data_IF_295058889638
#
_entry.id   IF_295058889638
#
_cell.length_a   1.000
_cell.length_b   1.000
_cell.length_c   1.000
_cell.angle_alpha   90.00
_cell.angle_beta   90.00
_cell.angle_gamma   90.00
#
_symmetry.space_group_name_H-M   'P 1'
#
loop_
_entity.id
_entity.type
_entity.pdbx_description
1 polymer ?
#
# COMPACT_ATOMS: atom_id res chain seq x y z
N UNK A 1 24.20 85.18 5.71
CA UNK A 1 23.32 83.59 4.98
C UNK A 1 24.08 83.37 3.76
N UNK A 2 24.95 82.43 3.84
CA UNK A 2 26.46 82.08 2.77
C UNK A 2 24.88 81.21 2.13
N UNK A 3 24.58 81.29 1.04
CA UNK A 3 23.94 80.25 0.17
C UNK A 3 25.22 78.97 0.31
N UNK A 4 24.88 77.57 0.37
CA UNK A 4 25.46 77.23 0.24
C UNK A 4 25.62 76.22 -0.77
N UNK A 5 27.21 76.49 -1.35
CA UNK A 5 26.96 75.99 -3.18
C UNK A 5 26.34 74.31 -3.43
N UNK A 6 25.56 73.97 -3.96
CA UNK A 6 25.60 72.60 -4.34
C UNK A 6 26.77 71.68 -4.15
N UNK A 7 26.87 70.69 -3.77
CA UNK A 7 27.90 69.64 -3.46
C UNK A 7 27.96 69.12 -5.25
N UNK A 8 29.49 69.00 -5.28
CA UNK A 8 30.15 68.60 -6.62
C UNK A 8 30.09 67.14 -6.37
N UNK A 9 30.06 66.44 -7.22
CA UNK A 9 30.28 64.49 -7.60
C UNK A 9 30.89 64.60 -8.94
N UNK A 10 32.27 63.94 -9.00
CA UNK A 10 32.32 63.52 -9.82
C UNK A 10 31.54 61.87 -10.05
N UNK A 11 30.88 61.63 -11.41
CA UNK A 11 30.25 59.88 -11.56
C UNK A 11 30.56 59.14 -10.19
N UNK A 12 31.67 58.61 -10.23
CA UNK A 12 32.06 57.43 -9.38
C UNK A 12 31.80 57.98 -7.96
N UNK A 13 32.32 58.87 -8.01
CA UNK A 13 32.13 59.45 -6.40
C UNK A 13 30.35 59.39 -6.18
N UNK A 14 29.41 60.05 -6.95
CA UNK A 14 28.09 60.08 -7.01
C UNK A 14 27.86 58.71 -6.96
N UNK A 15 28.09 57.57 -7.64
CA UNK A 15 27.38 56.28 -7.46
C UNK A 15 28.48 55.42 -6.29
N UNK A 16 29.37 55.25 -5.98
CA UNK A 16 30.16 55.40 -4.60
C UNK A 16 28.82 55.61 -3.29
N UNK A 17 28.63 56.65 -3.34
CA UNK A 17 28.33 56.99 -2.05
C UNK A 17 26.26 57.13 -2.26
N UNK A 18 25.75 56.66 -3.56
CA UNK A 18 24.49 56.03 -3.95
C UNK A 18 24.81 54.09 -3.37
N UNK A 19 25.91 53.54 -3.20
CA UNK A 19 26.02 52.29 -3.28
C UNK A 19 26.44 52.61 -1.33
N UNK A 20 27.11 53.40 -1.02
CA UNK A 20 27.15 53.16 0.54
C UNK A 20 26.08 53.67 1.38
N UNK A 21 24.60 54.24 0.79
CA UNK A 21 23.86 54.21 1.44
C UNK A 21 22.87 52.93 0.79
N UNK A 22 23.03 52.88 0.02
CA UNK A 22 21.71 51.45 -0.33
C UNK A 22 22.63 50.05 0.44
N UNK A 23 23.40 50.26 0.94
CA UNK A 23 23.92 49.10 1.98
C UNK A 23 24.27 49.74 3.47
N UNK A 24 23.58 51.05 3.78
CA UNK A 24 23.28 51.25 5.21
C UNK A 24 22.21 51.23 5.13
N UNK A 25 20.78 51.06 4.18
CA UNK A 25 20.10 51.78 4.25
C UNK A 25 18.57 50.20 4.19
N UNK A 26 19.18 48.90 3.58
CA UNK A 26 18.60 47.85 3.95
C UNK A 26 19.55 46.61 5.13
N UNK A 27 18.66 45.52 4.69
CA UNK A 27 19.15 44.71 5.74
C UNK A 27 19.90 43.73 4.87
N UNK A 28 21.29 42.96 5.60
CA UNK A 28 22.25 42.15 4.90
C UNK A 28 21.63 41.36 4.18
N UNK A 29 20.68 40.83 4.45
CA UNK A 29 19.90 39.77 3.96
C UNK A 29 18.43 40.48 3.69
N UNK A 30 17.48 39.98 3.12
CA UNK A 30 15.79 39.98 2.87
C UNK A 30 15.18 39.01 1.85
N UNK A 31 13.79 38.79 2.53
CA UNK A 31 13.57 38.16 1.67
C UNK A 31 12.20 38.55 0.85
N UNK A 32 12.06 38.19 -0.57
CA UNK A 32 10.87 38.87 -1.85
C UNK A 32 10.07 37.71 -2.40
N UNK A 33 9.44 37.90 -1.83
CA UNK A 33 7.92 36.89 -2.87
C UNK A 33 7.71 37.70 -3.82
N UNK A 34 8.21 37.13 -5.62
CA UNK A 34 7.98 38.16 -6.22
C UNK A 34 7.50 36.54 -7.60
N UNK A 35 6.59 36.92 -8.59
CA UNK A 35 6.76 36.26 -10.28
C UNK A 35 8.63 36.17 -10.59
N UNK A 36 9.08 35.30 -10.90
CA UNK A 36 10.30 34.75 -11.69
C UNK A 36 9.70 35.43 -13.56
N UNK A 37 9.91 36.09 -13.65
CA UNK A 37 9.78 36.27 -15.10
C UNK A 37 11.54 36.23 -15.72
N UNK A 38 11.58 35.27 -17.23
CA UNK A 38 12.29 35.53 -18.35
C UNK A 38 13.74 34.49 -17.53
N UNK A 39 13.52 33.67 -16.85
CA UNK A 39 15.22 32.69 -16.11
C UNK A 39 15.70 32.55 -17.61
N UNK A 40 16.45 32.99 -17.52
CA UNK A 40 17.72 32.68 -18.27
C UNK A 40 19.34 32.32 -17.52
N UNK A 41 19.71 31.42 -17.86
CA UNK A 41 21.27 30.59 -17.59
C UNK A 41 22.18 31.55 -18.66
N UNK A 42 22.80 32.48 -18.31
CA UNK A 42 24.04 32.77 -19.55
C UNK A 42 25.32 33.11 -18.36
N UNK A 43 26.03 32.47 -19.56
CA UNK A 43 27.33 32.06 -18.80
C UNK A 43 27.95 31.84 -16.80
N UNK A 44 26.73 30.65 -17.32
CA UNK A 44 26.73 29.71 -15.87
C UNK A 44 26.29 30.04 -14.29
N UNK A 45 25.33 31.26 -14.99
CA UNK A 45 24.59 32.76 -14.21
C UNK A 45 23.28 32.66 -14.34
N UNK A 46 22.41 32.46 -13.83
CA UNK A 46 20.89 32.62 -13.35
C UNK A 46 20.57 33.86 -13.58
N UNK A 47 19.88 34.29 -14.86
CA UNK A 47 19.49 35.94 -14.54
C UNK A 47 17.77 35.52 -14.53
N UNK A 48 17.14 36.15 -13.86
CA UNK A 48 15.89 36.58 -14.21
C UNK A 48 15.21 37.81 -13.63
N UNK A 49 14.13 38.51 -13.82
CA UNK A 49 13.45 39.50 -13.51
C UNK A 49 12.55 38.99 -11.91
N UNK A 50 12.21 39.28 -11.28
CA UNK A 50 11.56 39.29 -10.14
C UNK A 50 10.30 40.90 -10.44
N UNK A 51 9.16 40.51 -10.14
CA UNK A 51 8.41 41.06 -10.54
C UNK A 51 6.76 40.58 -9.67
N UNK A 52 6.29 41.79 -9.24
CA UNK A 52 4.83 41.72 -8.40
C UNK A 52 3.86 42.07 -8.98
N UNK A 53 3.77 42.22 -10.25
CA UNK A 53 2.99 42.64 -11.37
C UNK A 53 2.67 44.50 -11.85
N UNK A 54 3.21 45.26 -10.20
CA UNK A 54 3.61 47.11 -10.22
C UNK A 54 5.33 47.10 -10.55
N UNK A 55 5.60 46.13 -9.95
CA UNK A 55 6.98 46.44 -9.94
C UNK A 55 8.22 45.56 -10.92
N UNK A 56 9.32 45.92 -11.25
CA UNK A 56 10.33 44.49 -11.24
C UNK A 56 11.75 44.79 -10.66
N UNK A 57 12.80 43.92 -10.43
CA UNK A 57 13.48 44.38 -10.10
C UNK A 57 14.44 42.78 -11.36
N UNK A 58 16.44 43.26 -11.28
CA UNK A 58 16.35 42.43 -11.78
C UNK A 58 17.61 41.58 -10.73
N UNK A 59 17.33 40.02 -10.92
CA UNK A 59 18.09 39.41 -9.89
C UNK A 59 18.93 38.14 -10.48
N UNK A 60 20.04 38.02 -9.90
CA UNK A 60 21.23 37.20 -10.25
C UNK A 60 21.87 35.86 -9.54
N UNK A 61 21.74 35.08 -9.74
CA UNK A 61 22.47 33.88 -8.82
C UNK A 61 23.53 33.39 -9.52
N UNK A 62 24.97 33.82 -9.12
CA UNK A 62 25.99 33.53 -9.73
C UNK A 62 26.03 32.01 -9.58
N UNK A 63 27.35 30.98 -10.30
CA UNK A 63 27.71 30.05 -10.87
C UNK A 63 27.72 29.62 -9.84
N UNK A 64 28.27 29.42 -9.06
CA UNK A 64 28.84 28.81 -7.59
C UNK A 64 27.63 28.65 -6.48
N UNK A 65 26.81 29.92 -7.06
CA UNK A 65 25.57 29.78 -6.03
C UNK A 65 24.10 28.82 -6.60
N UNK A 66 24.22 29.13 -8.00
CA UNK A 66 23.21 28.15 -8.93
C UNK A 66 23.57 26.57 -8.70
N UNK A 67 24.53 25.95 -8.38
CA UNK A 67 24.94 24.71 -8.00
C UNK A 67 24.65 24.31 -6.98
N UNK A 68 24.47 24.93 -6.15
CA UNK A 68 24.01 25.21 -4.43
C UNK A 68 22.34 24.96 -4.87
N UNK A 69 21.48 25.57 -5.79
CA UNK A 69 19.98 25.79 -5.52
C UNK A 69 19.37 24.58 -6.16
N UNK A 70 18.52 24.56 -5.14
CA UNK A 70 17.90 22.86 -5.74
C UNK A 70 16.59 23.32 -6.52
N UNK A 71 15.92 24.33 -6.39
CA UNK A 71 15.12 24.67 -7.72
C UNK A 71 15.76 26.19 -8.32
N UNK A 72 15.34 25.67 -10.20
CA UNK A 72 15.25 26.94 -10.94
C UNK A 72 13.68 27.31 -11.10
N UNK A 73 13.05 28.19 -11.18
CA UNK A 73 11.80 28.69 -12.12
C UNK A 73 11.94 28.78 -13.20
N UNK A 74 10.65 28.45 -13.60
CA UNK A 74 9.92 28.01 -15.02
C UNK A 74 9.59 29.97 -15.07
N UNK A 75 9.32 30.43 -16.18
CA UNK A 75 8.60 31.67 -16.50
C UNK A 75 7.39 32.15 -16.17
N UNK A 76 7.32 33.13 -15.27
CA UNK A 76 5.90 33.09 -14.75
C UNK A 76 5.67 32.38 -13.21
N UNK A 77 6.34 31.67 -13.04
CA UNK A 77 6.57 30.81 -11.49
C UNK A 77 6.76 31.86 -10.40
N UNK A 78 5.97 31.78 -9.22
CA UNK A 78 5.89 32.57 -8.27
C UNK A 78 7.00 31.82 -7.42
N UNK A 79 7.49 32.61 -7.40
CA UNK A 79 8.85 32.45 -6.26
C UNK A 79 9.19 33.04 -4.19
N UNK A 80 9.82 32.96 -4.09
CA UNK A 80 10.31 33.25 -2.66
C UNK A 80 12.42 33.41 -2.73
N UNK A 81 12.98 34.38 -3.01
CA UNK A 81 13.78 34.73 -2.59
C UNK A 81 14.59 35.23 -1.45
N UNK A 82 15.29 34.77 -0.93
CA UNK A 82 16.45 34.88 -0.02
C UNK A 82 17.98 35.98 -1.05
N UNK A 83 17.61 37.47 -0.65
CA UNK A 83 18.48 37.84 -1.12
C UNK A 83 19.76 38.77 -0.50
N UNK A 84 20.07 39.25 -0.82
CA UNK A 84 21.28 40.95 -0.66
C UNK A 84 21.10 41.72 -1.83
N UNK A 85 21.04 43.17 -1.95
CA UNK A 85 21.05 44.03 -2.65
C UNK A 85 22.37 44.15 -3.13
N UNK A 86 22.99 44.09 -4.75
CA UNK A 86 23.83 44.31 -5.02
C UNK A 86 23.78 45.71 -5.90
N UNK A 87 24.75 46.46 -6.25
CA UNK A 87 25.19 47.52 -6.56
C UNK A 87 26.35 47.83 -7.10
N UNK A 88 26.24 47.45 -8.65
CA UNK A 88 27.94 47.85 -9.42
C UNK A 88 27.60 49.35 -9.69
N UNK A 89 28.57 50.09 -8.74
CA UNK A 89 28.87 51.18 -9.22
C UNK A 89 29.66 51.62 -10.29
N UNK A 90 30.41 50.75 -11.26
CA UNK A 90 30.96 51.45 -12.13
C UNK A 90 29.89 51.49 -13.80
N UNK A 91 28.74 51.00 -13.16
CA UNK A 91 27.48 50.84 -14.36
C UNK A 91 26.03 51.22 -14.00
N UNK A 92 25.81 52.13 -12.09
CA UNK A 92 25.18 52.33 -11.31
C UNK A 92 23.95 51.09 -11.72
N UNK A 93 24.01 49.87 -11.51
CA UNK A 93 22.80 48.94 -11.80
C UNK A 93 22.83 48.06 -10.91
N UNK A 94 21.61 48.50 -9.95
CA UNK A 94 21.24 47.26 -9.08
C UNK A 94 20.36 46.17 -9.19
N UNK A 95 20.77 45.49 -8.67
CA UNK A 95 19.94 44.06 -9.03
C UNK A 95 20.11 43.01 -7.49
N UNK A 96 19.15 42.15 -7.08
CA UNK A 96 19.26 41.83 -6.36
C UNK A 96 19.99 40.19 -6.35
N UNK A 97 20.97 39.87 -5.52
CA UNK A 97 22.18 38.58 -5.48
C UNK A 97 21.54 37.89 -4.73
N UNK A 98 20.79 36.41 -5.61
CA UNK A 98 20.50 35.55 -5.30
C UNK A 98 21.33 34.58 -3.78
N UNK A 99 20.64 34.20 -2.81
CA UNK A 99 21.18 33.68 -2.02
C UNK A 99 20.54 32.52 -1.60
N UNK A 100 19.63 31.51 -1.41
CA UNK A 100 18.31 30.75 -2.19
C UNK A 100 17.25 31.29 -2.59
N UNK A 101 16.80 30.41 -3.35
CA UNK A 101 15.34 30.70 -4.48
C UNK A 101 14.63 29.38 -3.68
N UNK A 102 13.35 29.44 -3.63
CA UNK A 102 12.67 28.38 -3.57
C UNK A 102 11.13 28.59 -4.03
N UNK A 103 10.59 27.95 -4.81
CA UNK A 103 8.62 27.83 -5.13
C UNK A 103 8.02 28.89 -4.61
N UNK A 104 7.19 29.59 -4.25
CA UNK A 104 6.60 30.37 -3.65
C UNK A 104 4.95 28.77 -2.99
N UNK A 105 4.81 29.28 -1.91
CA UNK A 105 3.80 28.47 -1.72
C UNK A 105 2.29 28.29 -2.39
N UNK A 106 1.81 29.53 -3.02
CA UNK A 106 0.93 29.23 -4.45
C UNK A 106 1.14 28.77 -5.47
N UNK A 107 2.70 28.71 -6.14
CA UNK A 107 3.34 27.48 -6.83
C UNK A 107 3.17 26.13 -6.24
N UNK A 108 3.45 25.71 -5.20
CA UNK A 108 3.22 24.67 -4.71
C UNK A 108 2.24 23.85 -4.63
N UNK A 109 0.91 24.83 -4.23
CA UNK A 109 -0.49 24.36 -3.89
C UNK A 109 -0.66 23.95 -5.81
N UNK A 110 -0.65 24.72 -6.16
CA UNK A 110 -1.23 24.72 -7.92
C UNK A 110 -0.53 23.29 -8.37
N UNK A 111 0.64 23.36 -8.21
CA UNK A 111 1.42 21.91 -8.85
C UNK A 111 0.64 20.68 -8.54
N UNK A 112 0.11 20.75 -7.01
CA UNK A 112 -0.54 19.83 -5.88
C UNK A 112 -1.79 19.44 -6.96
N UNK A 113 -2.43 20.88 -6.81
CA UNK A 113 -3.79 20.98 -7.23
C UNK A 113 -4.00 19.77 -8.62
N UNK A 114 -3.33 20.69 -9.84
CA UNK A 114 -2.75 20.35 -10.50
C UNK A 114 -2.84 18.74 -10.88
N UNK A 115 -1.28 17.87 -10.46
CA UNK A 115 -1.15 16.67 -10.34
C UNK A 115 -2.23 15.79 -9.76
N UNK A 116 -2.87 16.26 -8.72
CA UNK A 116 -3.89 15.58 -8.05
C UNK A 116 -5.10 15.81 -8.95
N UNK A 117 -5.38 16.65 -9.62
CA UNK A 117 -6.92 16.57 -10.42
C UNK A 117 -6.46 15.65 -11.77
N UNK A 118 -5.35 15.36 -12.20
CA UNK A 118 -4.88 14.59 -13.33
C UNK A 118 -5.08 13.64 -13.04
N UNK A 119 -4.39 12.68 -11.83
CA UNK A 119 -4.24 11.33 -11.39
C UNK A 119 -6.06 10.84 -10.80
N UNK A 120 -6.31 11.90 -10.15
CA UNK A 120 -7.95 11.51 -9.96
C UNK A 120 -8.65 11.12 -10.79
N UNK A 121 -8.61 11.75 -12.23
CA UNK A 121 -9.37 11.97 -13.36
C UNK A 121 -9.37 10.18 -14.00
N UNK A 122 -7.70 9.74 -14.07
CA UNK A 122 -7.31 8.90 -14.69
C UNK A 122 -7.96 7.48 -13.53
N UNK A 123 -8.10 7.64 -12.82
CA UNK A 123 -8.36 6.51 -11.07
C UNK A 123 -7.52 6.32 -10.55
N UNK A 124 -6.23 6.80 -10.74
CA UNK A 124 -4.93 6.57 -10.17
C UNK A 124 -4.94 6.65 -8.16
N UNK A 125 -5.65 8.01 -7.75
CA UNK A 125 -5.94 7.92 -6.75
C UNK A 125 -7.22 7.33 -6.06
N UNK A 126 -7.50 6.06 -5.82
CA UNK A 126 -8.62 5.01 -5.85
C UNK A 126 -8.90 4.31 -4.87
N UNK A 127 -9.48 4.93 -4.04
CA UNK A 127 -9.11 4.01 -2.35
C UNK A 127 -9.28 2.55 -2.80
N UNK A 128 -9.80 2.40 -3.75
CA UNK A 128 -10.52 0.47 -3.93
C UNK A 128 -9.32 -0.23 -4.29
N UNK A 129 -8.09 0.61 -4.96
CA UNK A 129 -6.53 0.16 -5.37
C UNK A 129 -5.93 -0.14 -4.40
N UNK A 130 -6.26 0.57 -2.83
CA UNK A 130 -5.05 0.21 -2.00
C UNK A 130 -4.87 -1.39 -1.42
N UNK A 131 -3.53 -1.62 -2.04
CA UNK A 131 -3.27 -2.93 -1.26
C UNK A 131 -3.18 -3.08 0.19
N UNK A 132 -3.56 -4.41 0.80
CA UNK A 132 -3.52 -4.35 2.29
C UNK A 132 -2.38 -4.22 2.51
N UNK A 133 -1.33 -3.96 3.55
CA UNK A 133 -0.16 -4.23 4.84
C UNK A 133 -0.01 -5.09 4.92
N UNK A 134 1.41 -6.10 4.53
CA UNK A 134 1.73 -7.44 4.84
C UNK A 134 1.57 -7.45 6.66
N UNK A 135 1.10 -8.40 6.86
CA UNK A 135 0.84 -8.48 8.64
C UNK A 135 2.18 -8.83 9.15
N UNK A 136 3.06 -9.67 8.77
CA UNK A 136 4.35 -9.72 9.42
C UNK A 136 5.79 -9.41 7.97
N UNK A 137 6.10 -8.68 7.63
CA UNK A 137 7.16 -8.58 6.47
C UNK A 137 8.30 -9.17 6.91
N UNK A 138 8.59 -9.89 6.01
CA UNK A 138 10.21 -10.73 6.32
C UNK A 138 11.64 -9.31 6.16
N UNK A 139 10.75 -8.55 5.06
CA UNK A 139 11.78 -7.55 4.52
C UNK A 139 11.09 -6.09 4.30
N UNK A 140 11.70 -5.18 4.63
CA UNK A 140 11.50 -3.81 4.34
C UNK A 140 12.31 -2.76 3.82
N UNK A 141 11.70 -2.07 2.50
CA UNK A 141 13.11 -1.46 1.68
C UNK A 141 12.37 -0.37 2.24
N UNK A 142 13.05 0.76 3.14
CA UNK A 142 13.21 2.25 3.57
C UNK A 142 13.64 2.94 2.44
N UNK A 143 13.33 3.42 2.04
CA UNK A 143 13.55 4.89 0.90
C UNK A 143 13.86 6.23 1.54
N UNK A 144 14.66 6.61 2.39
CA UNK A 144 15.15 8.12 2.94
C UNK A 144 16.30 8.68 2.76
N UNK A 145 17.15 9.76 3.35
CA UNK A 145 17.89 10.36 3.02
C UNK A 145 18.93 9.65 4.07
N UNK A 146 20.47 9.63 3.75
CA UNK A 146 20.80 8.94 4.77
C UNK A 146 22.61 10.08 4.56
N UNK A 147 22.81 10.67 5.97
CA UNK A 147 22.45 10.24 7.12
C UNK A 147 21.38 11.20 7.58
N UNK A 148 20.55 10.81 8.46
CA UNK A 148 19.56 11.43 8.86
C UNK A 148 18.21 11.29 10.38
N UNK A 149 18.21 11.66 11.34
CA UNK A 149 17.28 11.24 11.95
C UNK A 149 16.19 10.69 11.93
N UNK A 150 15.44 10.60 10.71
CA UNK A 150 13.96 10.21 10.94
C UNK A 150 14.64 8.32 10.57
N UNK A 151 15.65 8.44 9.95
CA UNK A 151 16.23 7.47 9.83
C UNK A 151 16.41 6.36 10.90
N UNK A 152 17.03 6.94 11.51
CA UNK A 152 17.91 6.64 13.20
C UNK A 152 16.41 5.92 13.84
N UNK A 153 15.28 7.10 14.12
CA UNK A 153 14.13 6.97 14.50
C UNK A 153 13.09 5.62 14.07
N UNK A 154 13.29 5.64 12.57
CA UNK A 154 12.71 4.18 12.37
C UNK A 154 13.22 3.03 12.47
N UNK A 155 14.55 3.06 12.42
CA UNK A 155 15.76 1.84 12.83
C UNK A 155 15.28 0.73 14.19
N UNK A 156 15.29 2.27 15.33
CA UNK A 156 14.97 2.39 16.63
C UNK A 156 13.28 1.58 17.00
N UNK A 157 12.38 1.91 16.00
CA UNK A 157 10.94 1.50 16.35
C UNK A 157 11.12 0.25 15.81
N UNK A 158 11.74 -0.18 14.35
CA UNK A 158 11.69 -1.35 13.94
C UNK A 158 12.33 -2.11 14.93
N UNK A 159 13.42 -2.07 15.81
CA UNK A 159 14.11 -2.87 16.57
C UNK A 159 13.31 -3.47 18.17
N UNK A 160 12.45 -2.09 18.23
CA UNK A 160 12.16 -2.45 19.49
C UNK A 160 10.77 -2.98 18.80
N UNK A 161 9.97 -2.81 18.03
CA UNK A 161 8.24 -3.63 17.53
C UNK A 161 8.47 -4.63 17.03
N UNK A 162 9.33 -4.89 15.69
CA UNK A 162 9.78 -6.07 15.31
C UNK A 162 10.73 -6.65 14.52
N UNK A 163 11.67 -6.99 15.82
CA UNK A 163 13.37 -7.32 14.83
C UNK A 163 13.48 -8.72 14.35
N UNK A 164 12.42 -9.09 13.72
CA UNK A 164 12.35 -10.46 12.61
C UNK A 164 12.78 -9.56 11.56
N UNK A 165 11.96 -8.20 11.10
CA UNK A 165 11.93 -7.67 9.60
C UNK A 165 13.54 -7.28 9.46
N UNK A 166 13.68 -7.95 8.21
CA UNK A 166 15.08 -7.21 7.68
C UNK A 166 14.75 -5.37 6.91
N UNK A 167 15.36 -4.43 7.13
CA UNK A 167 15.46 -3.36 6.68
C UNK A 167 16.62 -3.11 5.49
N UNK A 168 16.14 -3.20 4.35
CA UNK A 168 17.02 -2.62 3.11
C UNK A 168 16.80 -0.97 3.00
N UNK A 169 17.99 -0.55 3.79
CA UNK A 169 18.21 0.67 3.41
C UNK A 169 18.52 1.73 1.81
N UNK A 170 17.60 2.00 1.01
CA UNK A 170 17.98 2.82 0.43
C UNK A 170 18.23 4.22 0.04
N UNK A 171 19.35 4.60 0.48
CA UNK A 171 19.42 6.26 0.38
C UNK A 171 19.14 6.82 -0.64
N UNK A 172 17.99 7.78 -0.90
CA UNK A 172 18.02 9.21 -1.42
C UNK A 172 17.93 9.94 -1.35
N UNK A 173 17.91 11.45 -2.28
CA UNK A 173 17.84 12.65 -1.94
C UNK A 173 15.99 12.87 -1.85
N UNK A 174 15.72 13.46 -1.12
CA UNK A 174 14.65 13.79 -0.48
C UNK A 174 14.34 15.37 -0.64
N UNK A 175 15.41 16.44 -1.45
CA UNK A 175 15.40 17.68 -1.28
C UNK A 175 16.29 18.26 -2.59
N UNK A 176 15.19 19.33 -3.39
CA UNK A 176 15.46 19.58 -4.48
C UNK A 176 14.59 18.87 -5.59
N UNK A 177 15.08 19.42 -6.79
CA UNK A 177 14.50 18.30 -8.19
C UNK A 177 15.14 17.29 -8.61
N UNK A 178 14.60 16.05 -7.88
CA UNK A 178 15.29 14.72 -7.75
C UNK A 178 14.10 13.37 -7.89
N UNK A 179 13.05 13.76 -7.95
CA UNK A 179 11.83 13.05 -8.93
C UNK A 179 12.96 12.01 -9.57
N UNK A 180 13.28 12.22 -10.54
CA UNK A 180 13.67 11.10 -11.62
C UNK A 180 14.80 10.32 -11.21
N UNK A 181 15.38 10.56 -10.34
CA UNK A 181 16.30 9.93 -9.19
C UNK A 181 15.72 9.20 -8.32
N UNK A 182 14.51 9.32 -7.94
CA UNK A 182 14.17 8.51 -6.79
C UNK A 182 13.11 7.69 -7.55
N UNK A 183 12.69 7.91 -8.72
CA UNK A 183 12.06 7.09 -9.81
C UNK A 183 12.62 5.72 -10.53
N UNK A 184 14.21 6.32 -10.58
CA UNK A 184 15.38 5.28 -11.01
C UNK A 184 15.59 4.69 -10.19
N UNK A 185 15.69 4.63 -8.66
CA UNK A 185 15.23 3.59 -7.59
C UNK A 185 14.80 2.98 -7.62
N UNK A 186 13.18 3.48 -7.55
CA UNK A 186 12.03 2.74 -7.13
C UNK A 186 12.50 1.23 -8.72
N UNK A 187 12.56 2.01 -9.95
CA UNK A 187 12.62 1.22 -10.85
C UNK A 187 13.95 -0.07 -10.88
N UNK A 188 14.33 0.10 -10.07
CA UNK A 188 15.99 -0.59 -9.57
C UNK A 188 15.08 -2.01 -8.86
N UNK A 189 15.04 -0.98 -7.72
CA UNK A 189 14.39 -1.99 -6.93
C UNK A 189 12.80 -3.47 -7.43
N UNK A 190 12.13 -2.55 -8.28
CA UNK A 190 11.74 -3.74 -9.15
C UNK A 190 11.91 -4.83 -9.56
N UNK A 191 13.05 -4.31 -10.49
CA UNK A 191 13.88 -4.78 -11.10
C UNK A 191 14.92 -5.85 -10.50
N UNK A 192 14.66 -5.78 -8.90
CA UNK A 192 15.89 -6.75 -7.95
C UNK A 192 15.53 -8.02 -8.30
N UNK A 193 17.18 -8.86 -7.78
CA UNK A 193 16.59 -10.47 -7.78
C UNK A 193 15.75 -10.41 -6.46
N UNK A 194 15.44 -11.96 -6.70
CA UNK A 194 14.32 -12.53 -5.41
C UNK A 194 15.09 -12.16 -4.18
N UNK A 195 16.70 -12.47 -3.78
CA UNK A 195 16.81 -12.13 -2.37
C UNK A 195 17.14 -10.59 -2.21
N UNK A 196 16.63 -9.84 -2.90
CA UNK A 196 16.16 -8.24 -2.30
C UNK A 196 15.18 -7.76 -2.75
N UNK A 197 14.05 -8.82 -3.12
CA UNK A 197 12.58 -8.21 -3.09
C UNK A 197 12.11 -8.06 -1.76
N UNK A 198 11.66 -6.67 -1.27
CA UNK A 198 10.92 -6.70 0.04
C UNK A 198 9.05 -7.16 -0.05
N UNK A 199 8.74 -7.06 0.89
CA UNK A 199 7.30 -7.30 1.27
C UNK A 199 6.97 -6.09 1.22
N UNK A 200 7.14 -5.11 1.53
CA UNK A 200 6.51 -3.75 1.58
C UNK A 200 7.69 -2.93 1.35
N UNK A 201 7.49 -1.22 0.81
CA UNK A 201 8.20 -0.15 0.59
C UNK A 201 7.42 1.13 1.64
N UNK A 202 8.80 1.45 1.99
CA UNK A 202 8.86 2.72 3.00
C UNK A 202 9.38 4.08 2.83
N UNK A 203 8.43 4.97 1.89
CA UNK A 203 8.99 6.20 1.70
C UNK A 203 8.46 7.22 2.64
N UNK A 204 9.95 7.83 3.40
CA UNK A 204 10.03 8.43 4.35
C UNK A 204 10.94 9.80 4.16
N UNK A 205 10.20 10.58 5.23
CA UNK A 205 11.46 12.13 4.87
C UNK A 205 10.95 12.65 6.59
N UNK A 206 12.01 13.24 6.90
CA UNK A 206 12.14 14.12 8.32
C UNK A 206 11.20 15.04 7.94
N UNK A 207 10.92 16.30 8.94
CA UNK A 207 10.24 17.43 8.43
C UNK A 207 10.83 18.55 8.16
N UNK A 208 10.44 19.30 7.38
CA UNK A 208 10.77 20.40 6.51
C UNK A 208 9.68 21.13 6.12
N UNK A 209 10.02 22.07 5.09
CA UNK A 209 9.00 23.23 4.78
C UNK A 209 8.03 22.20 3.56
N UNK A 210 6.87 22.64 3.45
CA UNK A 210 5.99 22.63 2.44
C UNK A 210 6.41 22.99 0.98
N UNK A 211 7.54 23.97 0.85
CA UNK A 211 7.86 23.49 -0.56
C UNK A 211 9.23 22.51 -0.79
N UNK A 212 9.76 22.44 0.21
CA UNK A 212 10.44 20.90 0.57
C UNK A 212 10.14 19.66 -0.22
N UNK A 213 8.27 19.68 -0.04
CA UNK A 213 8.06 18.23 0.41
C UNK A 213 7.53 18.14 -1.42
N UNK A 214 7.75 19.22 -2.41
CA UNK A 214 7.18 19.34 -3.66
C UNK A 214 7.59 18.17 -4.84
N UNK A 215 8.68 17.87 -4.48
CA UNK A 215 8.91 16.43 -5.38
C UNK A 215 8.18 15.36 -4.91
N UNK A 216 7.37 15.55 -3.60
CA UNK A 216 6.16 14.26 -3.92
C UNK A 216 5.03 14.79 -4.71
N UNK A 217 5.14 15.84 -4.94
CA UNK A 217 3.86 15.99 -5.59
C UNK A 217 4.27 16.00 -7.27
N UNK A 218 5.10 15.27 -7.92
CA UNK A 218 5.11 14.97 -9.31
C UNK A 218 4.82 13.87 -9.44
N UNK A 219 4.16 13.92 -10.80
CA UNK A 219 3.34 13.00 -11.51
C UNK A 219 3.87 11.82 -11.88
N UNK A 220 5.48 11.52 -11.89
CA UNK A 220 5.89 10.48 -12.38
C UNK A 220 6.61 9.97 -11.20
N UNK A 221 6.89 10.30 -10.73
CA UNK A 221 6.83 9.74 -9.03
C UNK A 221 5.43 9.26 -8.64
N UNK A 222 4.55 9.47 -8.68
CA UNK A 222 3.02 8.80 -8.01
C UNK A 222 3.17 8.02 -8.87
N UNK A 223 3.17 8.10 -10.15
CA UNK A 223 2.82 6.86 -11.00
C UNK A 223 3.69 5.24 -10.62
N UNK A 224 4.96 5.71 -10.37
CA UNK A 224 6.10 4.61 -10.16
C UNK A 224 5.53 4.41 -9.11
N UNK A 225 5.05 4.96 -7.72
CA UNK A 225 4.63 4.94 -6.31
C UNK A 225 3.49 3.64 -6.26
N UNK A 226 2.18 4.48 -7.50
CA UNK A 226 1.06 3.54 -7.66
C UNK A 226 1.17 2.32 -8.35
N UNK A 227 1.76 2.18 -9.14
CA UNK A 227 2.44 0.92 -10.18
C UNK A 227 3.49 0.40 -9.17
N UNK A 228 4.00 0.44 -8.29
CA UNK A 228 4.95 -0.33 -7.33
C UNK A 228 4.10 -1.57 -7.14
N UNK A 229 5.21 -3.62 -7.45
CA UNK A 229 4.99 -4.31 -6.94
C UNK A 229 4.21 -4.37 -5.99
N UNK A 230 4.90 -4.03 -4.91
CA UNK A 230 4.66 -4.56 -3.15
C UNK A 230 3.85 -3.14 -2.74
N UNK A 231 3.35 -3.54 -1.63
CA UNK A 231 2.68 -2.08 -0.78
C UNK A 231 3.62 -0.74 -0.55
N UNK A 232 2.99 0.20 -0.70
CA UNK A 232 3.29 1.29 -0.10
C UNK A 232 3.15 2.39 1.00
N UNK A 233 4.35 2.69 1.99
CA UNK A 233 3.61 3.58 3.30
C UNK A 233 4.44 4.42 3.11
N UNK A 234 3.90 5.49 2.93
CA UNK A 234 4.66 6.89 3.23
C UNK A 234 4.35 7.01 4.42
N UNK A 235 5.63 7.97 4.99
CA UNK A 235 6.03 9.12 5.96
C UNK A 235 6.65 9.97 5.53
N UNK A 236 5.65 11.14 5.05
CA UNK A 236 6.43 12.38 4.30
C UNK A 236 5.72 13.34 4.91
N UNK A 237 6.37 13.88 5.90
CA UNK A 237 5.72 15.52 6.36
C UNK A 237 5.47 15.01 7.93
N UNK A 238 4.28 16.13 8.42
CA UNK A 238 3.26 15.89 9.49
C UNK A 238 1.73 15.70 8.61
N UNK A 239 0.84 15.85 9.88
CA UNK A 239 -0.50 15.44 9.54
C UNK A 239 -0.82 16.78 8.47
N UNK A 240 -0.59 17.71 8.90
CA UNK A 240 -1.15 19.07 7.63
C UNK A 240 -0.58 19.10 6.13
N UNK A 241 0.75 18.08 6.22
CA UNK A 241 1.36 18.35 5.10
C UNK A 241 1.07 16.91 3.72
N UNK A 242 0.13 17.28 3.29
CA UNK A 242 -0.23 16.37 2.50
C UNK A 242 0.31 16.53 0.93
N UNK A 243 0.64 15.61 0.74
CA UNK A 243 1.55 15.35 -0.83
C UNK A 243 0.50 14.42 -1.56
N UNK A 244 0.96 14.72 -3.28
CA UNK A 244 0.53 13.47 -3.98
C UNK A 244 0.54 12.21 -3.67
N UNK A 245 1.98 11.99 -3.83
CA UNK A 245 2.32 10.78 -2.91
C UNK A 245 1.93 9.74 -1.94
N UNK A 246 1.20 11.18 -1.31
CA UNK A 246 0.65 10.58 -0.07
C UNK A 246 -0.76 9.84 -0.36
N UNK A 247 -1.75 10.22 -1.98
CA UNK A 247 -2.62 10.12 -2.21
C UNK A 247 -2.95 8.57 -2.94
N UNK A 248 -1.51 8.36 -3.42
CA UNK A 248 -1.53 7.11 -4.33
C UNK A 248 -0.73 6.22 -3.42
N UNK A 249 -0.29 6.57 -2.49
CA UNK A 249 0.08 5.16 -1.79
C UNK A 249 -0.98 4.08 -0.70
N UNK A 250 -0.40 3.08 -0.67
CA UNK A 250 -1.22 2.56 0.08
C UNK A 250 -1.97 2.45 1.20
N UNK A 251 -0.98 3.06 2.02
CA UNK A 251 -1.01 3.23 3.29
C UNK A 251 -0.28 4.79 3.71
N UNK A 252 -0.68 6.06 4.12
CA UNK A 252 -0.32 6.94 4.75
C UNK A 252 -0.51 6.85 6.14
N UNK A 253 1.04 7.66 6.61
CA UNK A 253 1.56 7.79 8.07
C UNK A 253 2.10 9.20 8.24
N UNK A 254 1.43 9.53 9.39
CA UNK A 254 1.65 10.99 9.30
C UNK A 254 3.66 11.37 9.85
N UNK A 255 4.52 10.41 10.41
CA UNK A 255 5.74 10.60 10.42
C UNK A 255 6.64 9.46 9.72
N UNK A 256 7.69 9.52 9.59
CA UNK A 256 8.29 8.12 9.04
C UNK A 256 8.26 6.79 10.55
N UNK A 257 8.46 7.20 11.51
CA UNK A 257 8.02 6.59 12.72
C UNK A 257 6.66 6.05 12.98
N UNK A 258 5.67 6.55 12.61
CA UNK A 258 4.26 5.98 12.47
C UNK A 258 4.18 5.25 11.05
N UNK A 259 4.91 5.40 10.10
CA UNK A 259 5.02 4.69 9.42
C UNK A 259 5.52 3.22 9.34
N UNK A 260 6.57 3.79 10.10
CA UNK A 260 7.16 2.10 10.72
C UNK A 260 5.85 1.05 11.63
N UNK A 261 5.26 1.76 12.62
CA UNK A 261 4.39 1.58 13.52
C UNK A 261 3.33 0.89 12.68
N UNK A 262 3.02 1.69 11.56
CA UNK A 262 1.53 0.87 10.85
C UNK A 262 1.77 -0.47 10.27
N UNK A 263 3.05 -0.67 9.57
CA UNK A 263 3.78 -1.54 8.50
C UNK A 263 4.12 -2.50 9.33
N UNK A 264 4.99 -2.23 10.98
CA UNK A 264 5.46 -3.35 11.59
C UNK A 264 4.36 -3.89 12.69
N UNK A 265 4.22 -5.42 13.11
CA UNK A 265 3.16 -5.77 14.11
C UNK A 265 3.79 -5.55 15.50
N UNK A 266 2.82 -5.31 16.66
CA UNK A 266 3.70 -5.57 17.46
C UNK A 266 4.35 -6.90 18.67
N UNK A 267 5.48 -6.68 18.81
CA UNK A 267 6.28 -7.71 19.40
C UNK A 267 4.97 -8.62 20.93
N UNK A 268 4.87 -7.16 21.77
CA UNK A 268 4.29 -7.41 22.87
C UNK A 268 3.08 -8.39 22.14
N UNK A 269 2.25 -8.07 21.50
CA UNK A 269 0.87 -8.34 21.44
C UNK A 269 1.09 -9.44 20.56
N UNK A 270 2.50 -9.65 19.53
CA UNK A 270 2.62 -11.05 18.95
C UNK A 270 2.63 -12.19 20.03
N UNK A 271 3.40 -12.07 20.95
CA UNK A 271 4.56 -12.37 22.05
C UNK A 271 2.76 -13.02 22.90
N UNK A 272 1.97 -12.29 23.25
CA UNK A 272 0.75 -12.42 23.99
C UNK A 272 -0.15 -13.15 23.31
N UNK A 273 -0.57 -13.54 21.96
CA UNK A 273 -1.41 -14.11 21.15
C UNK A 273 -0.39 -15.86 21.24
N UNK A 274 0.83 -15.78 20.67
CA UNK A 274 1.61 -16.99 21.12
C UNK A 274 1.00 -17.48 22.74
N UNK A 275 1.30 -16.74 23.30
CA UNK A 275 1.30 -17.52 24.47
C UNK A 275 -0.16 -18.40 25.26
N UNK A 276 -1.67 -17.36 24.69
CA UNK A 276 -2.66 -17.54 24.90
C UNK A 276 -2.59 -18.72 24.02
N UNK A 277 -2.38 -18.80 22.80
CA UNK A 277 -2.33 -20.29 21.98
C UNK A 277 -1.83 -21.40 22.39
N UNK A 278 -0.47 -21.10 23.46
CA UNK A 278 -0.39 -22.05 23.80
C UNK A 278 -0.88 -22.62 25.38
N UNK A 279 -1.67 -21.90 25.98
CA UNK A 279 -2.50 -21.90 26.96
C UNK A 279 -3.31 -22.72 26.28
N UNK A 280 -4.47 -22.02 25.52
CA UNK A 280 -5.11 -22.64 24.73
C UNK A 280 -5.51 -24.22 24.67
N UNK A 281 -4.08 -25.00 23.75
CA UNK A 281 -3.74 -26.40 23.20
C UNK A 281 -3.82 -26.94 24.80
N UNK A 282 -2.72 -26.57 25.74
CA UNK A 282 -2.68 -26.84 27.04
C UNK A 282 -3.65 -27.25 27.74
N UNK A 283 -4.59 -26.68 27.59
CA UNK A 283 -6.12 -26.52 27.98
C UNK A 283 -7.00 -27.71 27.20
N UNK A 284 -7.07 -27.95 26.03
CA UNK A 284 -7.34 -29.12 25.01
C UNK A 284 -6.91 -30.19 25.40
N UNK A 285 -5.15 -30.31 25.84
CA UNK A 285 -4.87 -31.66 25.70
C UNK A 285 -5.12 -32.12 27.00
N UNK A 286 -5.43 -31.44 28.09
CA UNK A 286 -5.57 -31.71 29.69
C UNK A 286 -7.01 -32.05 29.28
N UNK A 287 -8.31 -31.41 28.93
CA UNK A 287 -9.24 -31.93 28.59
C UNK A 287 -9.29 -33.10 28.24
N UNK A 288 -8.67 -33.48 26.52
CA UNK A 288 -8.51 -34.28 25.62
C UNK A 288 -8.63 -35.75 26.35
N UNK A 289 -6.97 -35.35 27.74
CA UNK A 289 -6.34 -36.50 28.03
C UNK A 289 -7.37 -37.13 29.36
N UNK A 290 -8.21 -36.32 30.29
CA UNK A 290 -9.15 -36.36 31.44
C UNK A 290 -10.18 -37.00 30.75
N UNK A 291 -11.13 -36.52 29.36
CA UNK A 291 -11.90 -37.62 29.05
C UNK A 291 -11.94 -38.66 28.56
N UNK A 292 -10.35 -39.02 27.75
CA UNK A 292 -10.01 -40.07 27.28
C UNK A 292 -9.86 -40.91 28.32
N UNK A 293 -9.41 -40.70 29.60
CA UNK A 293 -8.99 -41.41 30.82
C UNK A 293 -10.85 -41.90 31.70
N UNK A 294 -11.71 -40.90 31.55
CA UNK A 294 -12.72 -41.28 31.83
C UNK A 294 -13.49 -42.30 31.01
N UNK A 295 -13.31 -41.83 29.32
CA UNK A 295 -14.12 -43.59 29.42
C UNK A 295 -13.26 -44.15 29.06
N UNK A 296 -11.95 -44.49 29.46
CA UNK A 296 -11.68 -45.74 29.58
C UNK A 296 -11.91 -46.18 30.96
N UNK A 297 -11.84 -45.60 32.16
CA UNK A 297 -12.55 -45.63 33.46
C UNK A 297 -13.84 -46.53 33.39
N UNK A 298 -14.72 -45.76 32.68
CA UNK A 298 -16.05 -46.46 31.93
C UNK A 298 -16.15 -47.57 31.33
N UNK A 299 -15.23 -47.72 30.00
CA UNK A 299 -15.18 -48.52 29.64
C UNK A 299 -14.59 -50.37 30.59
N UNK A 300 -13.60 -49.86 31.89
CA UNK A 300 -12.89 -51.29 32.33
C UNK A 300 -14.16 -51.62 33.21
N UNK A 301 -14.75 -50.35 33.94
CA UNK A 301 -16.33 -51.14 34.82
C UNK A 301 -17.02 -51.62 33.96
N UNK A 302 -17.34 -51.38 32.75
CA UNK A 302 -18.48 -52.18 31.90
C UNK A 302 -17.79 -53.45 31.77
N UNK A 303 -15.79 -53.64 31.55
CA UNK A 303 -15.77 -54.94 31.69
C UNK A 303 -15.69 -55.99 32.78
N UNK A 304 -15.56 -55.31 33.93
CA UNK A 304 -16.07 -55.87 34.82
C UNK A 304 -17.40 -56.25 35.60
N UNK A 305 -18.07 -55.54 34.74
CA UNK A 305 -19.84 -56.10 35.50
C UNK A 305 -20.47 -56.92 34.22
N UNK A 306 -19.82 -56.95 32.91
CA UNK A 306 -20.62 -58.40 31.74
C UNK A 306 -19.14 -59.24 31.74
N UNK A 307 -19.71 -60.51 32.08
CA UNK A 307 -19.11 -61.37 31.73
C UNK A 307 -19.35 -61.92 29.88
N UNK A 308 -17.98 -61.86 29.64
CA UNK A 308 -17.33 -61.89 28.03
C UNK A 308 -18.29 -62.36 26.95
N UNK A 309 -19.13 -63.68 27.89
CA UNK A 309 -19.78 -64.05 27.28
C UNK A 309 -20.94 -64.07 26.58
N UNK A 310 -21.97 -63.22 27.58
CA UNK A 310 -22.84 -62.44 27.47
C UNK A 310 -23.17 -61.00 26.52
N UNK A 311 -21.87 -60.58 26.48
CA UNK A 311 -21.69 -59.30 25.31
C UNK A 311 -20.92 -60.02 23.94
N UNK A 312 -20.35 -61.54 23.84
CA UNK A 312 -20.16 -61.74 22.74
C UNK A 312 -21.79 -62.28 22.16
N UNK A 313 -22.86 -63.06 23.11
CA UNK A 313 -23.97 -63.24 22.35
C UNK A 313 -24.62 -62.01 21.89
N UNK A 314 -24.80 -61.20 22.65
CA UNK A 314 -25.75 -59.73 22.66
C UNK A 314 -24.72 -58.98 21.21
N UNK A 315 -23.68 -59.22 21.49
CA UNK A 315 -22.88 -58.75 19.31
C UNK A 315 -23.25 -59.51 18.60
N UNK A 316 -23.23 -61.15 18.65
CA UNK A 316 -22.91 -61.95 17.85
C UNK A 316 -25.16 -61.45 16.81
N UNK A 317 -26.11 -61.71 18.21
CA UNK A 317 -27.50 -61.06 17.88
C UNK A 317 -27.40 -59.93 17.11
N UNK A 318 -26.48 -58.68 17.88
CA UNK A 318 -27.01 -57.73 17.11
C UNK A 318 -26.47 -57.79 15.15
N UNK A 319 -25.49 -58.70 15.37
CA UNK A 319 -24.41 -58.50 13.98
C UNK A 319 -25.65 -59.85 12.78
N UNK A 320 -26.40 -60.32 13.52
CA UNK A 320 -27.14 -61.16 12.72
C UNK A 320 -28.58 -60.52 12.82
N UNK A 321 -29.09 -59.55 13.20
CA UNK A 321 -30.17 -58.24 12.92
C UNK A 321 -29.41 -57.34 12.04
N UNK A 322 -28.49 -57.02 12.00
CA UNK A 322 -27.88 -56.21 10.94
C UNK A 322 -27.77 -56.52 9.50
N UNK A 323 -27.33 -57.88 9.67
CA UNK A 323 -27.36 -58.60 8.14
C UNK A 323 -28.65 -59.13 7.83
N UNK A 324 -29.70 -59.41 8.47
CA UNK A 324 -30.78 -59.66 8.24
C UNK A 324 -31.53 -58.07 7.44
N UNK A 325 -31.12 -56.94 8.08
CA UNK A 325 -31.88 -55.81 7.84
C UNK A 325 -30.80 -55.52 6.09
N UNK A 326 -29.81 -55.50 6.09
CA UNK A 326 -28.71 -55.26 5.06
C UNK A 326 -29.59 -55.94 3.79
N UNK A 327 -29.83 -57.79 4.43
CA UNK A 327 -30.53 -58.17 3.26
C UNK A 327 -31.84 -57.68 2.65
N UNK A 328 -32.32 -57.30 3.73
CA UNK A 328 -33.95 -56.92 3.39
C UNK A 328 -33.95 -55.62 2.56
N UNK A 329 -32.72 -54.74 2.72
CA UNK A 329 -32.56 -53.55 1.79
C UNK A 329 -31.62 -53.63 0.83
N UNK A 330 -31.26 -55.13 0.26
CA UNK A 330 -31.00 -55.33 -0.78
C UNK A 330 -31.16 -55.19 -2.22
N UNK A 331 -31.46 -54.47 -3.19
CA UNK A 331 -31.84 -54.54 -4.52
C UNK A 331 -31.81 -55.47 -5.55
N UNK A 332 -30.83 -56.62 -4.63
CA UNK A 332 -31.20 -57.60 -5.72
C UNK A 332 -31.92 -58.75 -4.73
N UNK A 333 -32.73 -58.37 -3.63
CA UNK A 333 -34.01 -59.09 -3.42
C UNK A 333 -34.99 -58.73 -4.19
N UNK A 334 -35.42 -57.33 -4.13
CA UNK A 334 -36.10 -56.32 -5.06
C UNK A 334 -36.01 -56.92 -6.21
N UNK A 335 -35.18 -57.20 -7.04
CA UNK A 335 -34.92 -57.47 -8.74
C UNK A 335 -35.11 -58.84 -8.27
N UNK A 336 -35.00 -60.19 -7.54
CA UNK A 336 -35.17 -61.13 -7.29
C UNK A 336 -36.99 -61.52 -7.21
N UNK A 337 -37.39 -60.47 -6.89
CA UNK A 337 -38.95 -60.77 -6.92
C UNK A 337 -39.64 -60.12 -7.68
N UNK A 338 -38.95 -59.51 -8.88
CA UNK A 338 -39.78 -59.31 -9.95
C UNK A 338 -39.46 -57.73 -10.70
N UNK A 339 -39.20 -57.23 -9.29
CA UNK A 339 -38.62 -55.54 -9.29
C UNK A 339 -37.72 -55.55 -10.83
N UNK A 340 -37.79 -54.21 -11.40
CA UNK A 340 -36.74 -53.59 -12.31
C UNK A 340 -36.25 -52.18 -11.46
N UNK A 341 -34.77 -51.84 -12.11
CA UNK A 341 -34.54 -50.58 -11.90
C UNK A 341 -34.36 -50.26 -13.16
N UNK A 342 -35.11 -49.28 -13.18
CA UNK A 342 -34.67 -48.23 -14.55
C UNK A 342 -33.48 -47.24 -14.69
N UNK A 343 -32.90 -47.44 -15.60
CA UNK A 343 -31.38 -46.85 -15.43
C UNK A 343 -31.75 -45.96 -16.94
N UNK A 344 -30.39 -44.62 -16.91
CA UNK A 344 -30.29 -44.09 -18.03
C UNK A 344 -29.17 -44.77 -18.60
N UNK A 345 -28.74 -45.09 -20.22
CA UNK A 345 -27.78 -45.15 -20.64
C UNK A 345 -26.05 -45.06 -19.74
N UNK A 346 -26.51 -43.89 -19.31
CA UNK A 346 -24.93 -43.54 -18.50
C UNK A 346 -25.29 -44.15 -16.96
N UNK A 347 -26.38 -45.10 -16.47
CA UNK A 347 -26.42 -45.27 -15.78
C UNK A 347 -26.61 -44.48 -14.48
N UNK A 348 -27.63 -43.95 -14.67
CA UNK A 348 -27.99 -42.93 -13.18
C UNK A 348 -29.62 -43.48 -12.76
N UNK A 349 -29.91 -43.27 -12.28
CA UNK A 349 -31.41 -44.38 -11.49
C UNK A 349 -32.38 -43.25 -12.12
N UNK A 350 -33.57 -43.70 -12.59
CA UNK A 350 -34.75 -42.97 -12.54
C UNK A 350 -35.86 -43.08 -11.87
N UNK A 351 -36.03 -42.24 -10.96
CA UNK A 351 -36.80 -42.01 -9.68
C UNK A 351 -38.70 -41.82 -9.82
N UNK A 352 -38.80 -41.06 -11.04
CA UNK A 352 -40.00 -40.61 -11.47
C UNK A 352 -40.36 -40.71 -12.68
N UNK A 353 -41.50 -40.92 -13.09
CA UNK A 353 -41.67 -41.02 -14.52
C UNK A 353 -41.68 -39.82 -15.22
N UNK A 354 -41.73 -38.47 -14.52
CA UNK A 354 -41.46 -37.23 -14.47
C UNK A 354 -40.12 -36.59 -15.31
N UNK A 355 -39.23 -37.54 -14.92
CA UNK A 355 -37.99 -37.55 -15.53
C UNK A 355 -37.57 -37.97 -17.06
N UNK A 356 -38.69 -39.39 -17.29
CA UNK A 356 -38.15 -40.08 -18.08
C UNK A 356 -39.00 -38.80 -19.48
N UNK A 357 -38.54 -39.20 -20.85
CA UNK A 357 -39.12 -38.00 -21.77
C UNK A 357 -39.39 -39.66 -22.87
N UNK A 358 -40.52 -39.45 -23.35
CA UNK A 358 -41.30 -40.54 -24.55
C UNK A 358 -40.15 -40.57 -25.92
N UNK A 359 -39.68 -41.52 -26.22
CA UNK A 359 -38.49 -41.96 -27.10
C UNK A 359 -37.31 -41.82 -26.69
N UNK A 360 -37.20 -41.62 -25.57
CA UNK A 360 -35.11 -42.23 -24.75
C UNK A 360 -35.40 -43.25 -24.44
N UNK A 361 -34.00 -43.36 -25.16
CA UNK A 361 -33.32 -45.27 -24.03
C UNK A 361 -33.84 -45.29 -22.72
N UNK A 362 -33.49 -46.13 -22.38
CA UNK A 362 -33.78 -46.58 -20.82
C UNK A 362 -33.23 -48.28 -20.80
N UNK A 363 -32.17 -48.24 -19.68
CA UNK A 363 -32.08 -49.65 -18.90
C UNK A 363 -32.78 -49.93 -18.22
N UNK A 364 -33.63 -51.01 -17.96
CA UNK A 364 -34.16 -52.03 -17.16
C UNK A 364 -32.82 -52.82 -16.81
N UNK A 365 -32.72 -52.63 -15.58
CA UNK A 365 -32.06 -53.46 -14.70
C UNK A 365 -32.64 -54.94 -14.32
N UNK A 366 -32.52 -55.52 -15.06
CA UNK A 366 -33.23 -56.92 -13.47
C UNK A 366 -32.37 -57.73 -12.81
N UNK A 367 -32.50 -59.06 -12.51
CA UNK A 367 -32.15 -59.43 -11.59
C UNK A 367 -30.95 -60.47 -11.94
N UNK A 368 -31.43 -61.04 -13.60
CA UNK A 368 -29.83 -61.50 -13.95
C UNK A 368 -29.72 -61.21 -15.73
N UNK A 369 -29.63 -59.64 -15.50
CA UNK A 369 -29.50 -58.68 -16.66
C UNK A 369 -29.76 -57.42 -16.68
N UNK A 370 -29.54 -56.75 -17.99
CA UNK A 370 -30.11 -55.68 -18.38
C UNK A 370 -31.01 -55.67 -19.68
N UNK A 371 -31.94 -54.77 -20.11
CA UNK A 371 -32.75 -54.95 -20.70
C UNK A 371 -32.92 -53.46 -21.14
N UNK A 372 -32.36 -53.11 -22.82
CA UNK A 372 -32.23 -51.86 -23.07
C UNK A 372 -33.83 -51.78 -23.59
N UNK A 373 -34.98 -50.90 -23.74
CA UNK A 373 -35.95 -50.49 -23.93
C UNK A 373 -36.08 -49.16 -24.37
N UNK A 374 -37.18 -48.98 -25.14
CA UNK A 374 -37.47 -47.11 -25.37
C UNK A 374 -38.75 -47.22 -24.77
N UNK A 375 -39.10 -45.56 -24.47
CA UNK A 375 -39.91 -45.12 -23.84
C UNK A 375 -41.43 -44.67 -24.65
N UNK A 376 -42.35 -45.85 -25.04
CA UNK A 376 -43.06 -45.41 -26.15
C UNK A 376 -43.97 -44.39 -25.58
N UNK A 377 -44.63 -44.11 -24.15
CA UNK A 377 -45.38 -43.97 -23.59
C UNK A 377 -45.08 -43.84 -22.49
N UNK A 378 -45.48 -41.96 -21.81
CA UNK A 378 -45.89 -42.10 -20.58
C UNK A 378 -46.85 -41.39 -19.84
N UNK A 379 -47.48 -42.08 -18.75
CA UNK A 379 -48.80 -42.19 -18.34
C UNK A 379 -48.31 -41.38 -16.70
N UNK A 380 -48.29 -40.41 -16.40
CA UNK A 380 -48.05 -40.05 -14.97
C UNK A 380 -49.61 -40.35 -13.99
N UNK A 381 -49.47 -41.06 -12.73
CA UNK A 381 -50.12 -41.41 -11.68
C UNK A 381 -51.09 -40.09 -11.44
N UNK A 382 -52.19 -39.74 -10.92
CA UNK A 382 -52.84 -38.60 -10.89
C UNK A 382 -52.77 -38.63 -9.26
N UNK A 383 -52.27 -39.66 -8.83
CA UNK A 383 -52.41 -40.05 -6.92
C UNK A 383 -50.98 -39.75 -6.61
N UNK A 384 -51.14 -38.43 -5.92
CA UNK A 384 -50.71 -38.02 -4.87
C UNK A 384 -51.30 -38.57 -3.54
N UNK A 385 -50.05 -39.45 -2.67
CA UNK A 385 -50.04 -39.88 -1.73
C UNK A 385 -48.74 -39.58 -0.97
N UNK A 386 -48.49 -39.00 0.26
CA UNK A 386 -47.18 -38.61 0.54
C UNK A 386 -46.59 -39.82 1.77
N UNK A 387 -45.56 -40.41 1.47
CA UNK A 387 -44.99 -41.37 1.84
C UNK A 387 -44.06 -40.75 2.80
N UNK A 388 -44.67 -40.44 4.36
CA UNK A 388 -44.02 -39.67 5.33
C UNK A 388 -42.83 -40.65 5.82
N UNK A 389 -41.72 -40.36 5.93
CA UNK A 389 -40.75 -40.89 6.66
C UNK A 389 -40.75 -42.45 7.78
#
# INVERSE_FOLDING_TARGET
MTADAPPTYSVRELNTAIGSLLERGFAPRFLVQATASKPQVKKGHLWLTLTDGEASITAVAWASKLKQLDYVPADGEGVTVVGKLNFWAARATLAVQVLDLRPSLNTVLRRFEAVRALLEAEGVIDPLRRRPLPTAPRRVAVLTSVPSSALADMLRTARERWPLSELLVVPIPVQGDVSDRICSVLQQLRDAPEPLQADALVLARGGGSREDLMVFDDEQLCRAIATFPVPVVTGIGHEDDLTVADLVADHRAATPTAAMVSLLPSRETAVLQVQERLRRLDSQRQWWLERKRQVLCERRQRWQLLQPQVLLQQRRDQLLRRQQLLRAFSPQRWLARGFAILESPEGSVYRSVRDVKVGSDLVVRLNDGTIAVQAQSIRPSSAEQPVTP
#
